data_IF_958389221908
#
_entry.id   IF_958389221908
#
_cell.length_a   1.000
_cell.length_b   1.000
_cell.length_c   1.000
_cell.angle_alpha   90.00
_cell.angle_beta   90.00
_cell.angle_gamma   90.00
#
_symmetry.space_group_name_H-M   'P 1'
#
loop_
_entity.id
_entity.type
_entity.pdbx_description
1 polymer ?
#
# COMPACT_ATOMS: atom_id res chain seq x y z
N UNK A 1 7.17 -8.21 15.98
CA UNK A 1 8.34 -7.97 14.97
C UNK A 1 7.56 -7.53 13.73
N UNK A 2 6.57 -7.04 13.49
CA UNK A 2 6.32 -6.02 11.87
C UNK A 2 6.22 -4.71 11.89
N UNK A 3 6.09 -4.56 12.95
CA UNK A 3 6.29 -2.55 13.32
C UNK A 3 7.76 -2.41 12.91
N UNK A 4 8.51 -2.56 13.15
CA UNK A 4 10.07 -2.13 12.52
C UNK A 4 10.51 -2.25 11.11
N UNK A 5 9.84 -2.82 10.54
CA UNK A 5 10.37 -3.33 9.17
C UNK A 5 9.83 -1.88 8.24
N UNK A 6 8.63 -1.74 8.77
CA UNK A 6 8.25 -0.40 7.51
C UNK A 6 8.37 0.88 7.93
N UNK A 7 8.97 1.15 9.49
CA UNK A 7 10.17 2.48 9.85
C UNK A 7 10.97 3.10 8.78
N UNK A 8 11.88 2.00 8.78
CA UNK A 8 13.34 2.06 8.18
C UNK A 8 13.06 2.65 6.66
N UNK A 9 12.38 2.28 5.69
CA UNK A 9 11.77 3.44 4.65
C UNK A 9 11.50 4.72 4.22
N UNK A 10 11.06 5.31 4.96
CA UNK A 10 10.81 6.58 4.98
C UNK A 10 11.69 7.46 5.46
N UNK A 11 12.98 6.66 6.53
CA UNK A 11 13.82 7.84 6.58
C UNK A 11 14.72 7.85 5.87
N UNK A 12 15.06 7.98 4.44
CA UNK A 12 16.38 7.70 3.73
C UNK A 12 17.15 9.38 4.11
N UNK A 13 17.61 9.46 4.53
CA UNK A 13 18.87 10.74 4.32
C UNK A 13 19.04 10.78 3.05
N UNK A 14 18.66 12.10 2.22
CA UNK A 14 18.89 13.06 1.49
C UNK A 14 19.06 12.52 0.09
N UNK A 15 17.87 12.03 -0.61
CA UNK A 15 17.57 11.65 -2.03
C UNK A 15 16.36 11.87 -2.24
N UNK A 16 15.65 11.65 -3.54
CA UNK A 16 14.52 11.43 -3.90
C UNK A 16 14.07 10.16 -3.82
N UNK A 17 12.97 9.80 -3.01
CA UNK A 17 12.66 7.91 -2.54
C UNK A 17 12.30 7.15 -3.90
N UNK A 18 12.46 7.48 -5.48
CA UNK A 18 12.72 6.75 -6.57
C UNK A 18 13.88 6.23 -6.29
N UNK A 19 15.11 6.62 -5.90
CA UNK A 19 16.61 6.51 -5.85
C UNK A 19 16.89 4.78 -4.99
N UNK A 20 17.52 3.77 -6.18
CA UNK A 20 17.33 2.59 -5.95
C UNK A 20 16.43 1.90 -5.29
N UNK A 21 14.75 2.15 -6.32
CA UNK A 21 13.56 1.70 -5.73
C UNK A 21 13.78 0.49 -6.39
N UNK A 22 12.97 -0.96 -6.19
CA UNK A 22 12.80 -1.69 -6.46
C UNK A 22 11.82 -2.21 -7.77
N UNK A 23 11.91 -2.77 -8.89
CA UNK A 23 10.97 -2.47 -10.14
C UNK A 23 10.83 -3.45 -10.72
N UNK A 24 9.86 -4.50 -10.34
CA UNK A 24 9.73 -5.92 -11.16
C UNK A 24 8.98 -5.05 -12.57
N UNK A 25 9.96 -5.75 -13.77
CA UNK A 25 9.36 -6.05 -14.99
C UNK A 25 8.51 -6.48 -15.70
N UNK A 26 7.21 -6.52 -16.20
CA UNK A 26 6.49 -8.12 -16.29
C UNK A 26 6.16 -7.64 -18.34
N UNK A 27 6.55 -8.58 -18.99
CA UNK A 27 5.94 -8.20 -20.45
C UNK A 27 6.86 -9.65 -20.94
N UNK A 28 5.92 -9.92 -21.83
CA UNK A 28 5.95 -11.53 -22.85
C UNK A 28 7.27 -11.13 -23.85
N UNK A 29 7.86 -9.88 -24.24
CA UNK A 29 8.39 -9.71 -25.29
C UNK A 29 9.78 -9.23 -24.52
N UNK A 30 10.47 -9.91 -24.80
CA UNK A 30 12.19 -9.88 -23.65
C UNK A 30 12.90 -8.83 -24.07
N UNK A 31 13.08 -8.23 -26.14
CA UNK A 31 13.40 -7.19 -26.40
C UNK A 31 12.98 -6.10 -25.46
N UNK A 32 11.47 -5.84 -25.31
CA UNK A 32 10.59 -4.65 -24.62
C UNK A 32 11.71 -4.67 -23.14
N UNK A 33 11.26 -6.13 -22.23
CA UNK A 33 11.77 -6.07 -21.37
C UNK A 33 13.64 -5.55 -20.98
N UNK A 34 14.52 -6.03 -21.66
CA UNK A 34 15.84 -5.47 -21.64
C UNK A 34 15.46 -4.08 -22.23
N UNK A 35 15.14 -3.60 -22.84
CA UNK A 35 15.12 -2.18 -23.16
C UNK A 35 14.45 -1.48 -21.77
N UNK A 36 13.62 -1.65 -21.10
CA UNK A 36 12.92 -1.17 -19.85
C UNK A 36 13.88 -0.97 -18.97
N UNK A 37 14.83 -2.18 -19.08
CA UNK A 37 15.62 -2.47 -17.89
C UNK A 37 16.72 -1.61 -17.97
N UNK A 38 17.10 -1.78 -18.94
CA UNK A 38 18.29 -0.79 -19.22
C UNK A 38 18.34 1.10 -18.82
N UNK A 39 16.57 1.00 -19.61
CA UNK A 39 16.64 2.61 -18.85
C UNK A 39 16.73 2.86 -17.36
N UNK A 40 16.02 2.19 -17.01
CA UNK A 40 15.83 2.55 -15.17
C UNK A 40 16.68 1.97 -14.71
N UNK A 41 17.41 0.90 -14.86
CA UNK A 41 19.16 0.64 -14.05
C UNK A 41 19.74 2.22 -14.84
N UNK A 42 20.13 2.71 -15.85
CA UNK A 42 20.62 3.97 -16.17
C UNK A 42 20.16 4.95 -14.54
N UNK A 43 19.03 4.95 -14.63
CA UNK A 43 18.14 5.86 -13.80
C UNK A 43 18.52 5.32 -12.12
N UNK A 44 19.23 4.55 -12.13
CA UNK A 44 19.42 3.83 -10.53
C UNK A 44 18.53 2.93 -10.15
N UNK A 45 17.74 2.57 -10.70
CA UNK A 45 16.24 1.75 -10.08
C UNK A 45 17.03 0.02 -10.01
N UNK A 46 16.60 -0.78 -9.03
CA UNK A 46 16.77 -1.99 -9.05
C UNK A 46 15.59 -2.59 -10.17
N UNK A 47 16.40 -3.32 -11.05
CA UNK A 47 15.02 -4.06 -11.97
C UNK A 47 15.30 -5.50 -11.87
N UNK A 48 14.28 -6.34 -11.44
CA UNK A 48 13.95 -7.66 -12.18
C UNK A 48 12.81 -7.74 -13.12
N UNK A 49 13.25 -8.77 -13.50
CA UNK A 49 12.03 -9.39 -14.79
C UNK A 49 11.05 -10.43 -14.53
N UNK A 50 10.29 -10.32 -15.14
CA UNK A 50 9.35 -11.28 -15.46
C UNK A 50 8.64 -11.59 -17.24
N UNK A 51 8.68 -12.80 -17.31
CA UNK A 51 8.16 -13.07 -18.89
C UNK A 51 6.85 -13.45 -19.00
N UNK A 52 5.96 -13.15 -17.88
CA UNK A 52 4.48 -13.59 -17.93
C UNK A 52 4.12 -13.33 -16.40
N UNK A 53 2.91 -13.08 -16.33
CA UNK A 53 1.99 -12.69 -14.80
C UNK A 53 2.39 -14.29 -13.69
N UNK A 54 2.34 -15.34 -14.05
CA UNK A 54 2.37 -16.19 -13.21
C UNK A 54 4.09 -16.41 -12.41
N UNK A 55 4.81 -16.47 -13.39
CA UNK A 55 6.33 -15.62 -12.70
C UNK A 55 6.65 -14.38 -11.97
N UNK A 56 5.73 -13.33 -12.69
CA UNK A 56 5.57 -12.48 -11.73
C UNK A 56 4.81 -12.51 -10.15
N UNK A 57 4.05 -13.32 -10.78
CA UNK A 57 3.29 -13.58 -8.82
C UNK A 57 4.31 -14.30 -8.10
N UNK A 58 4.85 -15.31 -8.80
CA UNK A 58 6.17 -16.05 -7.99
C UNK A 58 7.51 -15.33 -7.50
N UNK A 59 7.55 -14.01 -8.10
CA UNK A 59 8.75 -13.27 -7.62
C UNK A 59 8.60 -12.67 -6.48
N UNK A 60 6.68 -12.09 -6.67
CA UNK A 60 6.18 -11.14 -5.78
C UNK A 60 5.99 -12.11 -4.15
N UNK A 61 5.88 -13.06 -4.20
CA UNK A 61 5.26 -13.80 -3.39
C UNK A 61 7.12 -14.51 -2.13
N UNK A 62 7.93 -14.76 -3.66
CA UNK A 62 8.90 -15.04 -3.14
C UNK A 62 10.00 -14.12 -2.12
N UNK A 63 9.54 -12.99 -2.29
CA UNK A 63 10.89 -12.05 -1.38
C UNK A 63 9.69 -11.16 -0.27
N UNK A 64 10.65 -11.17 0.77
CA UNK A 64 10.28 -11.06 2.10
C UNK A 64 9.99 -9.26 1.86
N UNK A 65 10.63 -8.65 1.30
CA UNK A 65 10.68 -7.06 1.05
C UNK A 65 10.14 -6.72 -0.19
N UNK A 66 8.80 -6.23 -0.42
CA UNK A 66 7.83 -5.92 -1.64
C UNK A 66 8.56 -4.99 -2.52
N UNK A 67 8.27 -5.45 -3.65
CA UNK A 67 8.81 -4.51 -4.53
C UNK A 67 8.08 -3.28 -4.40
N UNK A 68 8.97 -1.72 -5.28
CA UNK A 68 8.68 -0.45 -5.10
C UNK A 68 7.29 -0.04 -5.79
N UNK A 69 7.40 -0.95 -7.16
CA UNK A 69 6.55 -0.91 -8.44
C UNK A 69 6.47 -2.10 -9.41
N UNK A 70 5.74 -2.21 -9.70
CA UNK A 70 5.48 -3.24 -10.66
C UNK A 70 4.44 -2.49 -12.02
N UNK A 71 5.85 -2.87 -13.14
CA UNK A 71 5.54 -2.59 -14.40
C UNK A 71 4.71 -3.89 -15.09
N UNK A 72 3.48 -3.38 -15.92
CA UNK A 72 3.35 -4.88 -16.45
C UNK A 72 2.43 -4.82 -17.25
N UNK A 73 2.73 -5.12 -18.16
CA UNK A 73 2.03 -5.17 -19.58
C UNK A 73 0.91 -5.92 -20.01
N UNK A 74 -0.72 -5.09 -19.97
CA UNK A 74 -1.82 -5.95 -20.10
C UNK A 74 -1.64 -6.52 -20.99
N UNK A 75 -1.34 -6.48 -22.29
CA UNK A 75 -1.86 -7.36 -23.40
C UNK A 75 -0.90 -8.67 -23.45
N UNK A 76 -1.13 -9.70 -22.41
CA UNK A 76 0.00 -10.72 -22.01
C UNK A 76 -1.17 -11.89 -22.27
N UNK A 77 -0.48 -13.09 -22.74
CA UNK A 77 -1.12 -14.04 -22.88
C UNK A 77 -1.24 -15.27 -21.40
N UNK A 78 -2.12 -15.52 -21.15
CA UNK A 78 -2.39 -16.35 -20.54
C UNK A 78 -3.10 -15.67 -18.59
N UNK A 79 -1.87 -15.55 -18.10
CA UNK A 79 -1.93 -14.48 -16.75
C UNK A 79 -1.53 -13.34 -17.07
N UNK A 80 -2.62 -12.02 -17.57
CA UNK A 80 -2.35 -11.09 -18.07
C UNK A 80 -1.90 -9.97 -17.22
N UNK A 81 -1.41 -8.91 -17.49
CA UNK A 81 -1.01 -8.14 -16.56
C UNK A 81 -2.33 -7.45 -15.42
N UNK A 82 -3.72 -7.86 -16.13
CA UNK A 82 -4.85 -7.34 -15.36
C UNK A 82 -5.01 -8.36 -14.26
N UNK A 83 -4.46 -9.31 -14.07
CA UNK A 83 -4.13 -10.63 -13.13
C UNK A 83 -3.49 -10.17 -12.01
N UNK A 84 -2.43 -9.58 -12.50
CA UNK A 84 -1.30 -9.05 -11.69
C UNK A 84 -1.62 -8.01 -11.03
N UNK A 85 -1.99 -7.14 -11.57
CA UNK A 85 -2.72 -5.89 -10.95
C UNK A 85 -3.95 -5.94 -9.40
N UNK A 86 -5.16 -6.91 -10.18
CA UNK A 86 -5.92 -7.08 -9.47
C UNK A 86 -5.22 -7.84 -7.92
N UNK A 87 -4.25 -8.50 -8.33
CA UNK A 87 -3.52 -9.62 -7.15
C UNK A 87 -2.80 -8.58 -6.22
N UNK A 88 -1.84 -7.76 -6.75
CA UNK A 88 -1.39 -6.42 -6.42
C UNK A 88 -2.43 -5.24 -5.19
N UNK A 89 -2.97 -4.90 -5.84
CA UNK A 89 -4.07 -4.16 -5.29
C UNK A 89 -4.71 -4.83 -4.11
N UNK A 90 -5.44 -5.77 -4.34
CA UNK A 90 -5.69 -6.66 -3.37
C UNK A 90 -4.76 -7.07 -1.93
N UNK A 91 -4.04 -7.59 -2.06
CA UNK A 91 -2.89 -8.09 -1.33
C UNK A 91 -1.39 -7.14 -1.06
N UNK A 92 -1.12 -6.26 -1.61
CA UNK A 92 -0.25 -5.89 -1.59
C UNK A 92 -0.26 -3.92 -1.63
N UNK A 93 -1.29 -3.53 -1.63
CA UNK A 93 -1.78 -1.99 -1.91
C UNK A 93 -0.73 -1.22 -1.60
N UNK A 94 0.46 -1.38 -0.94
CA UNK A 94 1.65 -0.27 -0.82
C UNK A 94 2.79 -0.40 -2.42
N UNK A 95 2.33 -1.21 -3.16
CA UNK A 95 3.28 -1.42 -4.09
C UNK A 95 2.46 -0.86 -5.04
N UNK A 96 3.15 0.46 -5.72
CA UNK A 96 2.76 1.25 -7.12
C UNK A 96 2.38 0.35 -8.35
N UNK A 97 1.25 0.22 -8.96
CA UNK A 97 1.52 -0.14 -10.07
C UNK A 97 1.09 0.08 -11.17
N UNK A 98 1.92 0.30 -12.59
CA UNK A 98 2.19 1.13 -14.07
C UNK A 98 1.86 0.07 -14.75
N UNK A 99 0.77 -0.20 -15.45
CA UNK A 99 -0.12 -0.59 -16.78
C UNK A 99 0.73 -0.08 -17.55
N UNK A 100 0.78 -1.24 -18.75
CA UNK A 100 1.63 0.02 -20.18
C UNK A 100 0.62 -0.97 -21.54
N UNK A 101 0.05 -0.62 -21.95
CA UNK A 101 -0.83 -1.09 -23.12
C UNK A 101 -0.52 -0.24 -24.50
N UNK A 102 -0.65 -1.08 -25.56
CA UNK A 102 -0.72 -1.02 -27.21
C UNK A 102 -2.40 0.15 -27.31
N UNK A 103 -3.28 -0.07 -26.54
CA UNK A 103 -4.44 0.36 -27.08
C UNK A 103 -4.73 1.67 -26.37
N UNK A 104 -5.42 2.64 -26.87
CA UNK A 104 -5.47 4.07 -26.28
C UNK A 104 -6.43 4.04 -25.28
N UNK A 105 -7.27 3.21 -25.23
CA UNK A 105 -8.93 2.82 -24.82
C UNK A 105 -8.78 1.88 -23.09
N UNK A 106 -7.30 2.18 -22.54
CA UNK A 106 -7.47 1.10 -21.49
C UNK A 106 -8.08 1.40 -20.28
N UNK A 107 -9.29 2.12 -20.32
CA UNK A 107 -9.76 2.58 -19.53
C UNK A 107 -10.73 1.66 -18.55
N UNK A 108 -11.55 0.71 -19.62
CA UNK A 108 -12.27 -0.37 -18.98
C UNK A 108 -10.92 -1.50 -17.93
N UNK A 109 -9.91 -1.70 -18.16
CA UNK A 109 -8.62 -2.51 -17.29
C UNK A 109 -8.54 -2.10 -16.27
N UNK A 110 -8.98 -0.69 -16.31
CA UNK A 110 -8.51 0.12 -14.51
C UNK A 110 -9.80 0.16 -13.87
N UNK A 111 -11.21 0.32 -13.78
CA UNK A 111 -12.35 0.37 -12.87
C UNK A 111 -12.51 -0.88 -12.37
N UNK A 112 -11.52 -2.36 -12.03
CA UNK A 112 -11.91 -3.48 -11.39
C UNK A 112 -10.97 -3.01 -9.84
N UNK A 113 -10.13 -2.14 -9.97
CA UNK A 113 -9.21 -1.67 -8.69
C UNK A 113 -9.63 -0.11 -7.68
N UNK A 114 -9.94 -0.05 -6.71
CA UNK A 114 -10.20 0.89 -6.07
C UNK A 114 -8.53 1.77 -5.85
N UNK A 115 -7.60 1.27 -6.23
CA UNK A 115 -6.85 1.97 -6.58
C UNK A 115 -6.29 2.71 -7.66
N UNK A 116 -6.00 3.51 -8.05
CA UNK A 116 -6.22 4.43 -9.71
C UNK A 116 -4.94 3.58 -9.91
N UNK A 117 -4.94 2.77 -10.88
CA UNK A 117 -3.83 2.33 -11.33
C UNK A 117 -3.37 3.30 -12.84
N UNK A 118 -2.14 3.66 -13.28
CA UNK A 118 -1.77 4.28 -14.37
C UNK A 118 -1.14 3.54 -15.22
N UNK A 119 -1.76 4.13 -16.61
CA UNK A 119 -1.48 3.44 -17.79
C UNK A 119 -0.36 4.41 -18.91
N UNK A 120 1.13 3.86 -19.28
CA UNK A 120 1.94 4.44 -20.31
C UNK A 120 1.49 3.70 -21.43
N UNK A 121 1.47 4.67 -22.00
CA UNK A 121 0.68 4.04 -23.87
C UNK A 121 1.95 3.43 -24.30
N UNK A 122 1.87 2.65 -25.17
CA UNK A 122 2.89 2.05 -26.19
C UNK A 122 2.71 3.11 -27.63
N UNK A 123 3.38 3.51 -28.32
CA UNK A 123 5.15 3.42 -28.19
C UNK A 123 5.41 4.83 -26.91
N UNK A 124 6.25 4.41 -26.25
CA UNK A 124 6.82 5.54 -25.17
C UNK A 124 8.71 5.71 -25.32
N UNK A 125 8.91 6.37 -25.00
CA UNK A 125 10.39 6.88 -24.72
C UNK A 125 11.08 6.73 -23.87
N UNK A 126 12.38 6.53 -23.58
CA UNK A 126 12.86 6.74 -22.33
C UNK A 126 12.19 7.45 -20.77
N UNK A 127 12.50 8.80 -21.54
CA UNK A 127 12.21 9.36 -20.84
C UNK A 127 10.93 9.89 -20.32
N UNK A 128 9.65 8.88 -21.09
CA UNK A 128 8.06 9.44 -20.93
C UNK A 128 7.93 7.99 -19.79
N UNK A 129 8.69 6.56 -20.00
CA UNK A 129 9.32 5.79 -19.21
C UNK A 129 9.14 5.84 -17.38
N UNK A 130 10.84 6.64 -17.72
CA UNK A 130 11.01 7.46 -15.91
C UNK A 130 10.44 8.21 -15.65
N UNK A 131 9.75 8.98 -15.99
CA UNK A 131 8.79 9.79 -15.68
C UNK A 131 7.49 9.36 -15.04
N UNK A 132 6.78 8.13 -15.78
CA UNK A 132 5.72 7.33 -14.57
C UNK A 132 5.95 6.68 -14.05
N UNK A 133 6.96 6.06 -14.15
CA UNK A 133 7.68 4.93 -12.85
C UNK A 133 8.34 5.70 -11.67
N UNK A 134 8.74 6.96 -11.78
CA UNK A 134 8.89 7.94 -10.57
C UNK A 134 7.70 8.06 -10.29
N UNK A 135 6.75 9.36 -10.90
CA UNK A 135 4.90 9.41 -10.38
C UNK A 135 4.87 8.27 -9.72
N UNK A 136 4.74 7.20 -10.42
CA UNK A 136 4.31 5.97 -9.86
C UNK A 136 4.28 5.54 -8.25
N UNK A 137 5.19 5.70 -8.06
CA UNK A 137 6.42 5.55 -7.11
C UNK A 137 5.95 6.51 -5.68
N UNK A 138 5.94 7.76 -6.16
CA UNK A 138 5.96 9.20 -5.59
C UNK A 138 4.64 8.93 -5.22
N UNK A 139 3.26 8.96 -6.09
CA UNK A 139 1.98 8.94 -5.54
C UNK A 139 1.57 7.71 -4.60
N UNK A 140 2.58 6.29 -4.47
CA UNK A 140 1.95 5.73 -4.10
C UNK A 140 2.75 5.45 -2.40
N UNK A 141 3.59 5.87 -2.24
CA UNK A 141 4.15 6.92 -1.29
C UNK A 141 3.15 7.69 -0.50
N UNK A 142 2.98 8.66 -1.33
CA UNK A 142 1.85 9.85 -0.82
C UNK A 142 0.84 9.00 -0.06
N UNK A 143 0.19 8.25 -0.84
CA UNK A 143 -1.30 7.51 -0.34
C UNK A 143 -0.54 6.95 0.67
N UNK A 144 0.48 6.22 0.64
CA UNK A 144 1.07 5.33 2.09
C UNK A 144 0.66 6.39 3.25
N UNK A 145 1.36 7.28 3.20
CA UNK A 145 1.79 8.12 4.26
C UNK A 145 0.35 8.58 4.87
N UNK A 146 -0.83 9.14 3.92
CA UNK A 146 -1.64 9.65 4.38
C UNK A 146 -2.68 8.33 5.56
N UNK A 147 -2.48 7.15 4.64
CA UNK A 147 -3.15 5.96 5.28
C UNK A 147 -3.35 5.72 6.83
N UNK A 148 -1.03 5.63 6.54
CA UNK A 148 -0.73 5.75 8.34
C UNK A 148 -1.16 7.17 9.48
N UNK A 149 -1.24 7.86 8.66
CA UNK A 149 -1.38 9.66 9.14
C UNK A 149 -2.77 8.91 9.86
N UNK A 150 -4.10 8.13 9.08
CA UNK A 150 -5.78 8.05 9.73
C UNK A 150 -5.62 7.10 10.48
N UNK A 151 -4.46 5.97 10.04
CA UNK A 151 -5.00 4.53 10.95
C UNK A 151 -4.37 5.07 12.61
N UNK A 152 -3.47 5.83 12.59
CA UNK A 152 -3.07 6.41 13.55
C UNK A 152 -3.83 7.03 14.67
N UNK A 153 -4.49 8.31 13.89
CA UNK A 153 -5.26 9.25 14.40
C UNK A 153 -6.74 8.64 14.86
N UNK A 154 -6.96 6.73 13.94
CA UNK A 154 -8.25 6.43 14.31
C UNK A 154 -7.98 5.51 15.82
N UNK A 155 -6.94 5.02 15.70
CA UNK A 155 -6.35 4.09 17.30
C UNK A 155 -6.34 5.51 17.98
N UNK A 156 -5.82 6.54 18.36
CA UNK A 156 -5.71 7.57 19.07
C UNK A 156 -7.19 8.09 19.76
N UNK A 157 -8.19 7.60 18.79
CA UNK A 157 -9.66 7.58 18.82
C UNK A 157 -9.80 6.91 19.60
N UNK A 158 -9.75 5.63 19.36
CA UNK A 158 -10.42 4.22 20.40
C UNK A 158 -9.86 4.29 21.48
N UNK A 159 -8.14 4.34 21.46
CA UNK A 159 -7.68 4.84 22.78
C UNK A 159 -8.38 5.88 23.40
N UNK A 160 -8.58 6.59 23.26
CA UNK A 160 -9.79 7.88 24.15
C UNK A 160 -11.18 7.16 24.42
N UNK A 161 -11.77 6.92 23.26
CA UNK A 161 -13.03 5.90 23.78
C UNK A 161 -13.33 4.90 24.97
N UNK A 162 -12.08 4.01 24.73
CA UNK A 162 -11.54 3.13 25.51
C UNK A 162 -11.58 3.77 27.28
N UNK A 163 -10.63 4.57 27.34
CA UNK A 163 -10.58 5.28 28.64
C UNK A 163 -11.96 6.15 29.15
N UNK A 164 -12.77 6.94 28.29
CA UNK A 164 -13.84 6.97 28.90
C UNK A 164 -15.21 6.51 29.41
N UNK A 165 -15.12 4.96 28.32
CA UNK A 165 -16.09 4.09 29.31
C UNK A 165 -15.47 3.55 30.39
N UNK A 166 -14.22 3.48 30.36
CA UNK A 166 -13.59 2.88 31.74
C UNK A 166 -14.12 4.10 32.64
N UNK A 167 -13.60 5.14 32.76
CA UNK A 167 -14.21 6.22 33.62
C UNK A 167 -15.22 5.91 33.75
N UNK A 168 -16.37 5.79 33.07
CA UNK A 168 -17.73 5.63 32.92
C UNK A 168 -18.49 4.57 34.41
N UNK A 169 -17.47 3.65 33.91
CA UNK A 169 -17.63 2.18 34.96
C UNK A 169 -17.33 2.55 36.16
N UNK A 170 -16.40 3.04 36.25
CA UNK A 170 -15.83 3.35 37.49
C UNK A 170 -16.50 4.41 38.30
N UNK A 171 -17.29 5.28 37.24
CA UNK A 171 -17.98 6.36 38.47
C UNK A 171 -19.50 5.21 38.51
N UNK A 172 -20.01 4.57 37.66
CA UNK A 172 -21.27 4.16 37.97
C UNK A 172 -21.14 2.83 39.27
N UNK A 173 -20.02 2.48 39.42
CA UNK A 173 -19.56 1.69 40.78
C UNK A 173 -19.64 2.05 42.12
N UNK A 174 -18.92 3.29 42.15
CA UNK A 174 -19.08 4.39 43.10
C UNK A 174 -20.44 4.67 43.25
N UNK A 175 -21.17 5.41 42.31
CA UNK A 175 -22.50 5.84 42.51
C UNK A 175 -23.66 5.06 43.23
N UNK A 176 -23.12 3.05 42.91
CA UNK A 176 -23.97 2.35 43.50
C UNK A 176 -23.52 1.54 44.48
N UNK A 177 -22.17 2.05 45.08
CA UNK A 177 -21.74 2.10 46.29
C UNK A 177 -22.10 3.14 47.08
N UNK A 178 -22.57 4.24 46.67
CA UNK A 178 -23.17 5.50 47.86
C UNK A 178 -24.45 5.04 48.13
N UNK A 179 -25.04 4.87 46.66
CA UNK A 179 -26.38 4.37 47.56
C UNK A 179 -26.66 3.62 48.24
N UNK A 180 -25.85 2.37 48.14
CA UNK A 180 -26.30 1.08 49.37
C UNK A 180 -25.72 1.90 50.53
N UNK A 181 -24.45 2.23 50.91
CA UNK A 181 -24.08 3.16 51.94
C UNK A 181 -25.32 3.73 52.67
N UNK A 182 -26.12 4.98 51.44
CA UNK A 182 -26.99 6.00 52.43
C UNK A 182 -28.05 5.13 52.91
N UNK A 183 -28.29 3.87 52.19
CA UNK A 183 -29.49 3.28 52.40
C UNK A 183 -29.21 2.45 53.64
N UNK A 184 -28.20 1.92 54.14
CA UNK A 184 -27.77 1.30 55.36
C UNK A 184 -27.58 2.60 56.68
N UNK A 185 -27.19 3.67 56.73
CA UNK A 185 -27.21 5.02 57.49
C UNK A 185 -29.09 5.03 57.62
N UNK A 186 -29.79 5.37 56.75
CA UNK A 186 -31.11 5.32 56.72
C UNK A 186 -31.66 4.32 57.95
N UNK A 187 -31.50 3.06 57.21
CA UNK A 187 -32.16 1.58 58.26
C UNK A 187 -31.32 2.08 59.70
N UNK A 188 -30.32 2.63 60.07
CA UNK A 188 -29.58 2.73 60.96
C UNK A 188 -30.33 3.80 62.22
N UNK A 189 -31.00 4.76 60.84
CA UNK A 189 -31.75 5.73 62.13
C UNK A 189 -32.64 5.54 62.17
N UNK A 190 -33.69 4.98 61.56
CA UNK A 190 -34.66 4.85 61.94
C UNK A 190 -35.26 3.25 63.09
N UNK A 191 -34.33 2.91 63.18
CA UNK A 191 -34.71 1.88 64.46
C UNK A 191 -34.18 2.15 65.36
#
# INVERSE_FOLDING_TARGET
MARDVMAKRHTAPHGPIWKGASVLVVDHDPSMRRIIRRTLEAEKFQVEEAPDGESALRLIQARAEPFDLVLTDLSMPLIDGRRVTETLTRYRPTVAVLCMSAVPDAAPYIEYSDTPVRVLLKPFTPEDLYHAVRDAITRAADLSAVAETEIVRAHAGLSKLALALEASRTMRVQTVDLVIAARELRRATEG
#
